data_IF_935881586938
#
_entry.id   IF_935881586938
#
_cell.length_a   1.000
_cell.length_b   1.000
_cell.length_c   1.000
_cell.angle_alpha   90.00
_cell.angle_beta   90.00
_cell.angle_gamma   90.00
#
_symmetry.space_group_name_H-M   'P 1'
#
loop_
_entity.id
_entity.type
_entity.pdbx_description
1 polymer ?
#
# COMPACT_ATOMS: atom_id res chain seq x y z
N UNK A 1 -3.35 -7.08 14.51
CA UNK A 1 -2.21 -6.18 15.21
C UNK A 1 -1.75 -5.11 13.89
N UNK A 2 -2.18 -3.60 14.14
CA UNK A 2 -1.38 -2.25 13.01
C UNK A 2 -0.66 -2.06 12.89
N UNK A 3 -0.18 -1.51 11.96
CA UNK A 3 1.26 -0.58 11.91
C UNK A 3 1.11 0.24 10.77
N UNK A 4 1.49 1.21 10.89
CA UNK A 4 1.81 1.95 9.66
C UNK A 4 3.31 2.70 9.26
N UNK A 5 3.15 3.23 8.12
CA UNK A 5 4.63 3.58 7.95
C UNK A 5 4.84 5.20 6.69
N UNK A 6 5.20 5.88 7.43
CA UNK A 6 4.81 7.58 6.52
C UNK A 6 6.08 7.20 5.29
N UNK A 7 6.34 7.33 4.28
CA UNK A 7 7.52 7.32 3.11
C UNK A 7 7.10 8.58 2.44
N UNK A 8 8.19 9.47 2.42
CA UNK A 8 8.49 10.78 2.11
C UNK A 8 8.50 10.20 0.70
N UNK A 9 7.85 10.70 -0.76
CA UNK A 9 8.03 10.73 -2.22
C UNK A 9 8.20 11.60 -3.61
N UNK A 10 8.09 11.59 -4.36
CA UNK A 10 8.35 12.50 -5.60
C UNK A 10 7.25 13.13 -5.80
N UNK A 11 6.17 12.30 -5.08
CA UNK A 11 4.59 12.96 -5.39
C UNK A 11 3.80 13.26 -3.78
N UNK A 12 4.50 13.41 -2.65
CA UNK A 12 4.31 13.75 -1.75
C UNK A 12 4.24 12.35 -0.82
N UNK A 13 4.02 13.12 0.47
CA UNK A 13 4.29 12.05 1.60
C UNK A 13 2.88 10.88 1.67
N UNK A 14 3.02 9.13 1.20
CA UNK A 14 2.57 8.32 1.72
C UNK A 14 2.72 7.72 2.78
N UNK A 15 1.22 7.43 3.38
CA UNK A 15 1.20 6.40 4.72
C UNK A 15 1.09 5.34 3.61
N UNK A 16 1.67 3.68 4.40
CA UNK A 16 1.28 2.73 4.19
C UNK A 16 0.85 2.30 5.58
N UNK A 17 -0.38 1.34 5.61
CA UNK A 17 -1.09 0.94 6.89
C UNK A 17 -1.22 -0.82 6.70
N UNK A 18 -0.58 -1.41 7.40
CA UNK A 18 -0.47 -2.59 7.79
C UNK A 18 -1.43 -3.48 8.81
N UNK A 19 -2.77 -4.13 8.74
CA UNK A 19 -3.55 -4.67 9.30
C UNK A 19 -3.06 -6.26 8.82
N UNK A 20 -2.81 -7.37 10.12
CA UNK A 20 -3.00 -9.07 10.09
C UNK A 20 -2.37 -9.55 8.96
N UNK A 21 -1.08 -8.92 9.22
CA UNK A 21 -0.12 -9.63 7.84
C UNK A 21 -0.77 -8.92 6.27
N UNK A 22 -1.31 -7.76 6.14
CA UNK A 22 -1.48 -7.83 4.87
C UNK A 22 -1.71 -6.12 4.52
N UNK A 23 -1.28 -5.23 3.84
CA UNK A 23 -1.32 -3.96 3.39
C UNK A 23 -2.77 -3.89 2.93
N UNK A 24 -3.38 -2.88 4.65
CA UNK A 24 -5.11 -2.59 4.50
C UNK A 24 -5.29 -1.07 3.66
N UNK A 25 -4.36 -0.13 3.77
CA UNK A 25 -4.75 1.39 2.87
C UNK A 25 -3.37 1.48 2.69
N UNK A 26 -3.72 2.48 1.74
CA UNK A 26 -2.35 3.65 1.26
C UNK A 26 -3.41 5.10 1.39
N UNK A 27 -2.57 5.88 2.10
CA UNK A 27 -3.58 7.31 2.28
C UNK A 27 -2.23 8.42 2.13
N UNK A 28 -2.32 9.34 1.31
CA UNK A 28 -1.84 11.11 0.85
C UNK A 28 -1.49 11.72 2.25
N UNK A 29 -0.67 11.94 2.94
CA UNK A 29 0.04 13.00 3.88
C UNK A 29 0.66 12.21 5.13
N UNK A 30 1.06 12.76 5.91
CA UNK A 30 1.87 11.75 6.97
C UNK A 30 0.68 11.51 8.09
N UNK A 31 0.24 10.22 7.86
CA UNK A 31 -1.07 10.24 8.47
C UNK A 31 -0.77 8.84 9.82
N UNK A 32 0.45 8.43 9.55
CA UNK A 32 1.17 6.89 10.42
C UNK A 32 0.30 7.16 11.63
N UNK A 33 -0.42 6.50 12.41
CA UNK A 33 -1.22 6.54 13.57
C UNK A 33 -0.78 5.82 14.66
N UNK A 34 -0.48 3.95 13.65
CA UNK A 34 0.68 3.57 14.95
C UNK A 34 2.49 2.95 14.16
N UNK A 35 3.12 4.35 14.01
CA UNK A 35 4.43 4.12 13.47
C UNK A 35 5.52 3.57 13.75
N UNK A 36 5.34 2.05 13.18
CA UNK A 36 6.28 1.09 13.24
C UNK A 36 6.92 0.42 11.80
N UNK A 37 8.09 0.32 11.77
CA UNK A 37 8.58 -0.60 10.72
C UNK A 37 8.40 -1.98 10.75
N UNK A 38 7.66 -2.77 10.00
CA UNK A 38 7.49 -4.36 9.98
C UNK A 38 8.18 -4.71 8.58
N UNK A 39 8.41 -5.98 8.59
CA UNK A 39 9.15 -6.41 6.91
C UNK A 39 8.27 -6.19 6.14
N UNK A 40 7.01 -6.27 6.07
CA UNK A 40 6.18 -6.25 5.14
C UNK A 40 5.85 -4.53 4.72
N UNK A 41 5.76 -3.72 5.99
CA UNK A 41 5.76 -2.60 5.33
C UNK A 41 6.97 -2.05 4.96
N UNK A 42 8.55 -2.34 5.16
CA UNK A 42 9.58 -1.97 4.49
C UNK A 42 9.65 -2.63 3.10
N UNK A 43 9.25 -3.59 3.02
CA UNK A 43 8.95 -4.41 1.38
C UNK A 43 7.72 -3.48 0.40
N UNK A 44 6.86 -2.86 1.07
CA UNK A 44 5.75 -2.23 0.46
C UNK A 44 6.28 -0.79 -0.02
N UNK A 45 7.35 -0.23 0.96
CA UNK A 45 7.94 1.23 0.90
C UNK A 45 9.26 0.84 -0.53
N UNK A 46 9.86 -0.08 -0.13
CA UNK A 46 10.57 -0.84 -1.43
C UNK A 46 10.13 -0.84 -2.46
N UNK A 47 8.56 -1.36 -3.01
CA UNK A 47 7.98 -1.46 -4.30
C UNK A 47 7.81 -0.11 -4.95
N UNK A 48 6.97 0.69 -3.56
CA UNK A 48 6.14 1.91 -4.10
C UNK A 48 7.72 2.70 -4.61
N UNK A 49 8.83 2.94 -3.84
CA UNK A 49 9.52 3.56 -4.92
C UNK A 49 10.31 3.17 -5.79
N UNK A 50 10.58 2.15 -6.43
CA UNK A 50 10.08 1.38 -7.06
C UNK A 50 9.58 1.61 -8.80
N UNK A 51 8.33 1.63 -8.24
CA UNK A 51 7.37 2.16 -9.41
C UNK A 51 7.58 3.36 -9.22
N UNK A 52 7.75 4.16 -8.20
CA UNK A 52 7.38 5.79 -9.04
C UNK A 52 9.09 5.84 -9.73
N UNK A 53 9.65 4.93 -9.72
CA UNK A 53 10.80 5.52 -10.24
C UNK A 53 11.10 4.57 -11.67
N UNK A 54 9.46 4.37 -12.19
CA UNK A 54 9.56 3.31 -13.09
C UNK A 54 10.24 1.80 -13.24
N UNK A 55 11.03 1.46 -12.33
CA UNK A 55 11.45 -0.19 -12.30
C UNK A 55 10.89 -0.96 -11.80
N UNK A 56 9.17 -0.52 -11.49
CA UNK A 56 8.59 -2.01 -10.94
C UNK A 56 7.26 -1.46 -11.77
N UNK A 57 6.26 -2.37 -12.62
CA UNK A 57 4.86 -2.38 -12.96
C UNK A 57 3.89 -3.00 -12.22
N UNK A 58 4.35 -4.26 -11.47
CA UNK A 58 3.95 -4.95 -10.82
C UNK A 58 3.86 -4.91 -9.39
N UNK A 59 2.81 -5.18 -8.67
CA UNK A 59 3.31 -5.15 -7.41
C UNK A 59 3.07 -6.73 -6.73
N UNK A 60 3.74 -7.00 -6.01
CA UNK A 60 3.84 -8.51 -4.80
C UNK A 60 3.95 -8.22 -3.51
N UNK A 61 2.45 -7.84 -3.31
CA UNK A 61 1.89 -7.42 -1.97
C UNK A 61 0.90 -7.84 -1.77
N UNK A 62 0.89 -8.80 -0.28
CA UNK A 62 -0.18 -9.04 0.55
C UNK A 62 -1.38 -8.28 0.28
N UNK A 63 -2.60 -7.81 -0.49
CA UNK A 63 -3.24 -6.93 0.31
C UNK A 63 -4.82 -7.35 0.33
N UNK A 64 -5.04 -6.61 1.35
CA UNK A 64 -6.15 -7.25 1.89
C UNK A 64 -7.31 -6.03 2.55
N UNK A 65 -7.64 -5.10 1.50
CA UNK A 65 -8.32 -3.92 1.73
C UNK A 65 -9.58 -4.40 2.60
N UNK A 66 -10.15 -3.25 3.51
CA UNK A 66 -11.46 -3.60 4.27
C UNK A 66 -12.66 -2.98 3.30
N UNK A 67 -14.07 -3.50 3.83
CA UNK A 67 -14.67 -2.98 2.61
C UNK A 67 -16.02 -3.87 2.70
N UNK A 68 -17.15 -3.36 2.46
CA UNK A 68 -18.30 -4.42 1.86
C UNK A 68 -18.11 -5.34 0.62
N UNK A 69 -18.98 -6.25 1.02
CA UNK A 69 -18.85 -7.20 -0.31
C UNK A 69 -18.79 -6.13 -1.84
N UNK A 70 -19.34 -5.29 -1.85
CA UNK A 70 -19.25 -4.30 -3.05
C UNK A 70 -18.02 -3.86 -3.43
N UNK A 71 -17.41 -3.38 -2.58
CA UNK A 71 -16.04 -2.59 -2.66
C UNK A 71 -15.31 -3.76 -2.73
N UNK A 72 -15.45 -4.80 -2.25
CA UNK A 72 -14.28 -6.10 -2.28
C UNK A 72 -14.48 -6.65 -4.00
N UNK A 73 -15.77 -6.53 -4.35
CA UNK A 73 -15.59 -6.71 -6.16
C UNK A 73 -15.41 -5.40 -7.25
N UNK A 74 -15.66 -4.22 -6.65
CA UNK A 74 -14.64 -2.79 -7.12
C UNK A 74 -13.12 -3.36 -7.14
N UNK A 75 -12.75 -3.69 -6.12
CA UNK A 75 -11.19 -4.05 -6.08
C UNK A 75 -10.65 -5.14 -6.77
N UNK A 76 -11.58 -6.18 -6.91
CA UNK A 76 -10.96 -7.40 -7.72
C UNK A 76 -11.22 -6.81 -9.53
N UNK A 77 -11.96 -5.79 -9.77
CA UNK A 77 -11.80 -6.05 -11.06
C UNK A 77 -10.73 -4.48 -11.17
N UNK A 78 -10.45 -3.56 -10.09
CA UNK A 78 -9.41 -2.90 -10.41
C UNK A 78 -8.09 -3.69 -10.52
N UNK A 79 -8.10 -4.94 -10.28
CA UNK A 79 -6.90 -5.48 -9.97
C UNK A 79 -6.43 -6.11 -11.22
N UNK A 80 -7.40 -6.19 -12.03
CA UNK A 80 -7.35 -6.46 -13.29
C UNK A 80 -6.95 -5.87 -14.25
N UNK A 81 -6.74 -4.40 -14.05
CA UNK A 81 -6.79 -3.17 -15.15
C UNK A 81 -4.97 -3.21 -15.09
N UNK A 82 -4.14 -3.73 -16.33
CA UNK A 82 -2.62 -3.61 -16.21
C UNK A 82 -1.98 -2.53 -16.17
N UNK A 83 -0.58 -2.52 -16.19
CA UNK A 83 0.12 -1.14 -16.02
C UNK A 83 0.11 0.09 -16.94
N UNK A 84 -0.07 0.93 -17.47
CA UNK A 84 -0.05 1.48 -18.83
C UNK A 84 -1.60 1.93 -19.31
#
# INVERSE_FOLDING_TARGET
>A
MRASLTLETEIGPLTVTEADGAIAAIDWGARAISPRRTPLLNEAARQIEAYLAGRLTQFELPVAPGGSEFQRRVFEAMRAIPYG
#
